data_IF_382969822045
#
_entry.id   IF_382969822045
#
_cell.length_a   1.000
_cell.length_b   1.000
_cell.length_c   1.000
_cell.angle_alpha   90.00
_cell.angle_beta   90.00
_cell.angle_gamma   90.00
#
_symmetry.space_group_name_H-M   'P 1'
#
loop_
_entity.id
_entity.type
_entity.pdbx_description
1 polymer ?
#
# COMPACT_ATOMS: atom_id res chain seq x y z
N UNK A 1 -6.20 -6.25 16.44
CA UNK A 1 -5.26 -6.03 15.52
C UNK A 1 -5.06 -4.13 14.94
N UNK A 2 -4.15 -3.72 14.91
CA UNK A 2 -4.36 -2.01 14.33
C UNK A 2 -4.74 -2.38 13.50
N UNK A 3 -6.15 -1.36 12.73
CA UNK A 3 -6.72 -1.13 11.34
C UNK A 3 -5.66 -0.44 10.29
N UNK A 4 -4.41 -0.12 10.57
CA UNK A 4 -3.30 0.80 9.95
C UNK A 4 -2.87 -0.49 8.96
N UNK A 5 -2.12 -1.26 10.07
CA UNK A 5 -1.49 -2.33 9.65
C UNK A 5 -1.75 -3.57 8.98
N UNK A 6 -3.36 -4.01 9.18
CA UNK A 6 -4.47 -5.11 8.48
C UNK A 6 -4.46 -4.11 7.29
N UNK A 7 -4.70 -3.11 6.77
CA UNK A 7 -4.34 -2.96 5.45
C UNK A 7 -3.38 -2.56 4.98
N UNK A 8 -2.12 -2.48 5.65
CA UNK A 8 -0.86 -2.22 5.16
C UNK A 8 -0.67 -3.95 4.90
N UNK A 9 -0.83 -5.06 5.66
CA UNK A 9 -0.37 -6.23 5.49
C UNK A 9 -1.57 -7.00 4.55
N UNK A 10 -3.08 -6.42 3.68
CA UNK A 10 -3.32 -6.84 2.69
C UNK A 10 -3.22 -5.78 1.82
N UNK A 11 -2.46 -4.85 1.71
CA UNK A 11 -1.88 -4.14 0.51
C UNK A 11 -0.54 -5.19 0.23
N UNK A 12 0.65 -5.44 1.00
CA UNK A 12 1.50 -6.32 1.04
C UNK A 12 1.09 -7.72 0.13
N UNK A 13 0.16 -8.63 0.19
CA UNK A 13 -0.45 -9.55 -0.17
C UNK A 13 -1.00 -8.94 -2.11
N UNK A 14 -1.80 -8.14 -2.06
CA UNK A 14 -1.86 -7.60 -3.10
C UNK A 14 -0.98 -7.52 -3.79
N UNK A 15 0.27 -6.57 -3.44
CA UNK A 15 1.60 -6.82 -4.00
C UNK A 15 1.97 -7.68 -4.78
N UNK A 16 2.26 -8.60 -3.92
CA UNK A 16 2.91 -10.02 -3.85
C UNK A 16 2.46 -11.06 -5.10
N UNK A 17 0.83 -11.31 -4.82
CA UNK A 17 0.06 -11.77 -5.71
C UNK A 17 0.31 -11.01 -7.36
N UNK A 18 0.15 -9.87 -7.43
CA UNK A 18 0.20 -9.12 -8.61
C UNK A 18 1.65 -9.25 -9.60
N UNK A 19 2.74 -9.32 -8.20
CA UNK A 19 4.54 -9.66 -8.40
C UNK A 19 4.40 -10.65 -9.07
N UNK A 20 3.96 -11.60 -8.35
CA UNK A 20 3.85 -13.23 -9.13
C UNK A 20 3.32 -13.54 -10.30
N UNK A 21 2.04 -13.40 -10.47
CA UNK A 21 1.21 -12.94 -11.88
C UNK A 21 1.68 -12.29 -12.58
N UNK A 22 2.68 -11.57 -12.76
CA UNK A 22 3.65 -10.55 -13.89
C UNK A 22 4.62 -11.47 -13.73
N UNK A 23 5.24 -12.06 -13.04
CA UNK A 23 6.55 -12.55 -13.23
C UNK A 23 7.65 -11.48 -12.80
N UNK A 24 7.43 -10.01 -12.00
CA UNK A 24 8.01 -9.00 -11.98
C UNK A 24 8.00 -8.27 -10.77
N UNK A 25 9.04 -8.45 -10.15
CA UNK A 25 9.28 -7.93 -8.59
C UNK A 25 8.62 -6.35 -8.01
N UNK A 26 7.50 -5.91 -7.67
CA UNK A 26 7.12 -4.91 -7.50
C UNK A 26 8.12 -4.24 -6.17
N UNK A 27 8.46 -5.03 -5.58
CA UNK A 27 8.70 -4.29 -3.92
C UNK A 27 10.01 -4.06 -4.32
N UNK A 28 10.56 -3.82 -5.57
CA UNK A 28 11.85 -3.57 -5.68
C UNK A 28 11.93 -1.92 -5.83
N UNK A 29 10.51 -1.41 -6.72
CA UNK A 29 10.06 -0.17 -7.55
C UNK A 29 9.85 0.99 -6.39
N UNK A 30 9.64 0.57 -4.91
CA UNK A 30 8.45 1.37 -4.09
C UNK A 30 8.58 1.14 -2.94
N UNK A 31 9.30 1.96 -1.82
CA UNK A 31 9.12 2.50 -0.37
C UNK A 31 7.88 2.64 0.18
N UNK A 32 7.83 2.14 0.85
CA UNK A 32 6.42 2.49 1.85
C UNK A 32 6.90 3.47 2.96
N UNK A 33 6.57 4.59 3.12
CA UNK A 33 6.54 6.05 4.20
C UNK A 33 5.95 5.85 5.31
N UNK A 34 6.47 5.30 6.37
CA UNK A 34 5.23 5.30 7.83
C UNK A 34 5.13 6.39 8.05
N UNK A 35 4.38 6.94 8.44
CA UNK A 35 3.58 8.40 9.21
C UNK A 35 4.86 8.31 10.74
N UNK A 36 5.28 9.32 10.79
CA UNK A 36 6.13 9.93 11.90
C UNK A 36 5.73 9.65 13.30
N UNK A 37 4.44 9.88 13.43
CA UNK A 37 3.83 9.24 14.75
C UNK A 37 3.14 7.77 14.98
N UNK A 38 3.40 7.30 16.23
CA UNK A 38 2.39 5.76 16.03
C UNK A 38 1.39 5.84 15.41
N UNK A 39 0.41 4.91 14.71
CA UNK A 39 -0.56 4.64 14.24
C UNK A 39 -1.55 4.45 15.50
N UNK A 40 -1.65 4.98 16.44
CA UNK A 40 -2.54 3.99 17.66
C UNK A 40 -4.08 5.24 17.60
N UNK A 41 -3.60 6.20 17.81
CA UNK A 41 -4.68 7.31 17.47
C UNK A 41 -6.02 7.36 16.34
N UNK A 42 -5.46 7.19 15.69
CA UNK A 42 -5.76 8.05 13.97
C UNK A 42 -6.18 6.35 12.90
N UNK A 43 -6.50 5.19 13.50
CA UNK A 43 -5.94 4.03 12.53
C UNK A 43 -6.78 3.94 11.25
N UNK A 44 -8.12 4.89 11.12
CA UNK A 44 -8.24 4.84 9.74
C UNK A 44 -8.54 5.32 8.71
N UNK A 45 -7.70 6.84 9.47
CA UNK A 45 -7.92 8.08 8.47
C UNK A 45 -6.18 8.03 8.38
N UNK A 46 -5.37 7.38 8.33
CA UNK A 46 -3.72 7.39 8.14
C UNK A 46 -3.80 6.10 6.99
N UNK A 47 -3.31 6.82 5.71
CA UNK A 47 -3.34 5.96 4.89
C UNK A 47 -1.47 6.41 4.56
N UNK A 48 -0.17 5.33 4.40
CA UNK A 48 1.12 5.96 4.50
C UNK A 48 1.07 6.33 3.33
N UNK A 49 2.44 7.22 2.51
CA UNK A 49 2.64 7.35 1.41
C UNK A 49 3.84 6.68 0.67
N UNK A 50 3.58 6.29 -0.80
CA UNK A 50 4.66 5.85 -1.59
C UNK A 50 5.56 6.30 -2.13
N UNK A 51 7.02 5.96 -1.93
CA UNK A 51 8.08 6.92 -2.56
C UNK A 51 8.92 5.67 -3.40
N UNK A 52 7.96 5.73 -4.61
CA UNK A 52 8.37 5.28 -6.32
C UNK A 52 10.20 5.59 -6.27
N UNK A 53 10.95 4.36 -7.01
CA UNK A 53 12.20 4.62 -7.65
C UNK A 53 12.01 5.77 -9.16
N UNK A 54 13.02 6.44 -9.18
CA UNK A 54 13.03 7.15 -10.78
C UNK A 54 12.92 6.52 -11.76
N UNK A 55 13.62 5.21 -11.55
CA UNK A 55 13.53 4.04 -13.11
C UNK A 55 11.86 3.43 -12.80
N UNK A 56 11.17 3.81 -11.56
CA UNK A 56 9.75 2.99 -11.74
C UNK A 56 8.66 3.10 -12.79
N UNK A 57 8.62 2.61 -13.97
CA UNK A 57 7.54 2.75 -14.87
C UNK A 57 6.47 3.31 -14.22
N UNK A 58 5.36 4.58 -15.17
CA UNK A 58 4.63 5.18 -14.78
C UNK A 58 3.15 4.14 -14.50
N UNK A 59 3.30 3.55 -15.31
CA UNK A 59 2.09 2.20 -15.30
C UNK A 59 1.91 1.82 -13.92
N UNK A 60 3.49 1.23 -13.49
CA UNK A 60 3.30 0.27 -12.14
C UNK A 60 2.73 1.14 -11.24
N UNK A 61 3.69 2.58 -11.25
CA UNK A 61 3.38 3.73 -10.02
C UNK A 61 1.95 3.41 -9.96
N UNK A 62 0.93 3.54 -10.65
CA UNK A 62 -0.64 3.65 -10.83
C UNK A 62 -1.35 2.54 -10.55
N UNK A 63 -0.72 1.66 -11.12
CA UNK A 63 -0.85 0.35 -10.58
C UNK A 63 -0.98 -0.37 -8.74
N UNK A 64 0.36 0.57 -8.47
CA UNK A 64 0.83 0.09 -6.75
C UNK A 64 -0.13 0.93 -6.18
N UNK A 65 -0.38 2.37 -6.83
CA UNK A 65 -1.18 3.75 -5.90
C UNK A 65 -2.29 2.88 -6.04
N UNK A 66 -3.06 2.25 -6.57
CA UNK A 66 -4.11 1.89 -6.94
C UNK A 66 -4.77 0.80 -6.08
N UNK A 67 -3.74 -0.45 -5.81
CA UNK A 67 -3.35 -0.90 -4.75
C UNK A 67 -3.40 -0.90 -3.64
N UNK A 68 -2.89 0.29 -2.98
CA UNK A 68 -3.04 0.64 -1.99
C UNK A 68 -4.03 1.39 -1.68
N UNK A 69 -5.07 2.63 -2.37
CA UNK A 69 -5.96 2.72 -2.32
C UNK A 69 -6.87 1.83 -2.22
N UNK A 70 -7.24 1.25 -2.75
CA UNK A 70 -8.12 -0.57 -2.49
C UNK A 70 -7.81 -1.19 -1.37
N UNK A 71 -6.71 -1.15 -0.55
CA UNK A 71 -6.58 -1.49 0.71
C UNK A 71 -6.99 -0.39 2.03
N UNK A 72 -6.82 0.19 1.21
CA UNK A 72 -7.10 1.84 2.54
C UNK A 72 -8.43 2.30 2.37
N UNK A 73 -9.46 2.08 1.81
CA UNK A 73 -10.41 2.67 1.42
C UNK A 73 -11.26 1.20 2.13
N UNK A 74 -11.17 0.14 1.87
CA UNK A 74 -11.84 -0.97 2.15
C UNK A 74 -12.76 -1.11 3.20
N UNK A 75 -12.14 -0.09 4.22
CA UNK A 75 -12.90 -0.33 5.78
C UNK A 75 -13.70 0.67 5.23
N UNK A 76 -13.84 2.34 4.91
CA UNK A 76 -14.28 3.14 4.73
C UNK A 76 -15.70 3.04 4.18
N UNK A 77 -15.99 2.02 3.71
CA UNK A 77 -17.96 1.44 3.74
C UNK A 77 -18.15 0.51 4.42
N UNK A 78 -17.82 -0.14 5.49
CA UNK A 78 -18.21 -0.59 6.72
C UNK A 78 -19.20 0.29 7.79
N UNK A 79 -19.42 1.05 7.47
CA UNK A 79 -20.48 1.97 8.14
C UNK A 79 -21.90 2.05 7.39
#
# INVERSE_FOLDING_TARGET
MNAFYERLSHFAELVKDASQNERHNYAEHFKIQHPPYPVVSATRSVMPKLMFDENCPVELRHKIRRMLKRSFNRIRNKE
#
